data_IF_990530607655
#
_entry.id   IF_990530607655
#
_cell.length_a   1.000
_cell.length_b   1.000
_cell.length_c   1.000
_cell.angle_alpha   90.00
_cell.angle_beta   90.00
_cell.angle_gamma   90.00
#
_symmetry.space_group_name_H-M   'P 1'
#
loop_
_entity.id
_entity.type
_entity.pdbx_description
1 polymer ?
#
# COMPACT_ATOMS: atom_id res chain seq x y z
N UNK A 1 -33.95 -7.63 6.01
CA UNK A 1 -34.34 -6.31 6.98
C UNK A 1 -33.47 -5.79 5.77
N UNK A 2 -33.88 -4.57 5.00
CA UNK A 2 -33.83 -4.11 4.11
C UNK A 2 -33.49 -2.62 4.90
N UNK A 3 -32.27 -2.04 4.62
CA UNK A 3 -31.40 -1.13 5.27
C UNK A 3 -31.45 0.01 4.65
N UNK A 4 -32.11 1.30 4.24
CA UNK A 4 -32.44 2.50 3.59
C UNK A 4 -30.78 2.97 3.30
N UNK A 5 -30.25 3.35 2.25
CA UNK A 5 -29.33 4.05 1.90
C UNK A 5 -29.56 5.37 2.21
N UNK A 6 -28.02 6.11 3.26
CA UNK A 6 -28.63 7.81 3.67
C UNK A 6 -27.65 8.83 2.39
N UNK A 7 -28.04 9.28 1.34
CA UNK A 7 -27.68 9.86 0.33
C UNK A 7 -27.44 11.33 0.96
N UNK A 8 -26.53 11.66 1.31
CA UNK A 8 -26.28 13.81 2.00
C UNK A 8 -25.84 14.29 0.73
N UNK A 9 -27.09 15.20 -0.19
CA UNK A 9 -26.96 15.98 -0.89
C UNK A 9 -25.93 17.01 -0.19
N UNK A 10 -24.83 17.72 -0.86
CA UNK A 10 -24.12 18.83 -0.59
C UNK A 10 -24.72 20.14 -1.76
N UNK A 11 -25.38 20.68 -1.44
CA UNK A 11 -25.71 21.59 -2.55
C UNK A 11 -25.06 23.25 -1.62
N UNK A 12 -24.33 23.75 -2.57
CA UNK A 12 -23.82 24.63 -2.50
C UNK A 12 -23.62 25.60 -3.42
N UNK A 13 -24.61 26.43 -3.67
CA UNK A 13 -25.31 26.96 -4.88
C UNK A 13 -23.75 28.74 -4.96
N UNK A 14 -23.36 28.43 -6.13
CA UNK A 14 -22.56 29.54 -6.67
C UNK A 14 -23.39 30.88 -7.06
N UNK A 15 -23.32 31.69 -6.68
CA UNK A 15 -24.07 33.09 -6.77
C UNK A 15 -22.84 34.24 -6.73
N UNK A 16 -22.33 34.71 -8.40
CA UNK A 16 -21.68 35.74 -8.79
C UNK A 16 -22.75 36.81 -8.58
N UNK A 17 -22.78 38.13 -7.70
CA UNK A 17 -23.26 39.17 -8.83
C UNK A 17 -22.23 40.47 -8.73
N UNK A 18 -21.56 40.81 -9.89
CA UNK A 18 -20.89 42.16 -10.31
C UNK A 18 -22.47 42.81 -10.74
N UNK A 19 -22.33 43.86 -9.63
CA UNK A 19 -22.99 45.29 -10.70
C UNK A 19 -21.80 46.71 -9.94
N UNK A 20 -21.99 47.10 -11.37
CA UNK A 20 -21.09 48.81 -11.33
C UNK A 20 -22.00 49.81 -11.04
N UNK A 21 -21.52 50.58 -10.08
CA UNK A 21 -21.46 52.56 -11.45
C UNK A 21 -23.12 52.85 -11.35
N UNK A 22 -23.51 53.80 -10.15
CA UNK A 22 -23.95 55.25 -10.62
C UNK A 22 -24.35 55.70 -9.22
N UNK A 23 -24.13 56.62 -9.14
CA UNK A 23 -24.73 57.98 -8.46
C UNK A 23 -24.59 58.04 -6.20
N UNK A 24 -23.95 58.91 -6.08
CA UNK A 24 -23.88 59.30 -4.98
C UNK A 24 -25.22 59.04 -4.09
N UNK A 25 -25.17 58.86 -2.33
CA UNK A 25 -25.62 59.00 -1.55
C UNK A 25 -24.64 58.84 -0.26
N UNK A 26 -24.07 59.97 0.39
CA UNK A 26 -23.31 59.75 1.53
C UNK A 26 -23.95 58.81 2.56
N UNK A 27 -22.59 58.29 3.22
CA UNK A 27 -23.31 57.82 4.83
C UNK A 27 -23.77 56.49 4.88
N UNK A 28 -23.20 55.85 6.16
CA UNK A 28 -22.97 54.84 7.07
C UNK A 28 -23.15 53.59 6.55
N UNK A 29 -22.19 52.89 6.51
CA UNK A 29 -22.60 51.00 5.82
C UNK A 29 -20.63 50.47 6.03
N UNK A 30 -19.87 50.92 6.68
CA UNK A 30 -18.99 50.09 6.81
C UNK A 30 -18.81 49.44 8.24
N UNK A 31 -20.15 49.11 8.36
CA UNK A 31 -20.07 48.19 9.81
C UNK A 31 -20.63 46.77 9.86
N UNK A 32 -21.32 46.25 8.13
CA UNK A 32 -21.85 45.16 8.26
C UNK A 32 -20.98 43.98 7.34
N UNK A 33 -19.98 44.32 7.11
CA UNK A 33 -18.98 43.68 6.54
C UNK A 33 -17.73 43.20 7.19
N UNK A 34 -17.01 43.25 9.02
CA UNK A 34 -16.78 42.87 9.54
C UNK A 34 -17.67 42.11 10.66
N UNK A 35 -18.73 41.52 10.61
CA UNK A 35 -19.50 40.37 11.38
C UNK A 35 -19.17 39.32 10.83
N UNK A 36 -19.06 38.89 8.89
CA UNK A 36 -18.82 37.78 8.78
C UNK A 36 -17.51 37.02 8.69
N UNK A 37 -16.40 37.54 9.30
CA UNK A 37 -15.47 36.91 9.58
C UNK A 37 -14.85 36.30 10.66
N UNK A 38 -16.34 36.33 11.71
CA UNK A 38 -15.63 35.22 12.48
C UNK A 38 -16.70 34.03 13.02
N UNK A 39 -17.33 33.80 12.38
CA UNK A 39 -18.20 32.64 12.39
C UNK A 39 -17.71 31.27 11.08
N UNK A 40 -16.41 31.23 11.13
CA UNK A 40 -16.62 29.86 10.72
C UNK A 40 -16.28 29.36 11.71
N UNK A 41 -17.28 28.29 12.19
CA UNK A 41 -17.07 26.80 12.60
C UNK A 41 -15.70 26.25 12.60
N UNK A 42 -14.62 26.29 13.24
CA UNK A 42 -13.71 25.53 13.69
C UNK A 42 -14.53 24.36 13.39
N UNK A 43 -14.88 24.01 12.37
CA UNK A 43 -14.99 22.67 12.15
C UNK A 43 -13.62 21.63 12.11
N UNK A 44 -13.02 21.73 13.37
CA UNK A 44 -12.03 20.31 13.82
C UNK A 44 -12.81 19.35 13.47
N UNK A 45 -12.89 18.73 12.14
CA UNK A 45 -12.54 17.35 11.76
C UNK A 45 -11.79 16.68 13.25
N UNK A 46 -13.17 16.18 13.78
CA UNK A 46 -12.67 14.78 15.02
C UNK A 46 -13.27 13.85 13.84
N UNK A 47 -11.70 13.92 13.25
CA UNK A 47 -11.35 11.99 12.36
C UNK A 47 -11.44 11.65 13.76
N UNK A 48 -13.11 11.00 13.89
CA UNK A 48 -13.30 10.06 14.93
C UNK A 48 -12.35 8.80 14.49
N UNK A 49 -10.96 8.79 15.57
CA UNK A 49 -10.25 7.53 15.58
C UNK A 49 -11.02 6.47 16.03
N UNK A 50 -11.57 5.60 15.12
CA UNK A 50 -12.05 4.38 15.50
C UNK A 50 -10.95 3.56 16.43
N UNK A 51 -11.30 3.31 17.22
CA UNK A 51 -10.38 2.46 18.35
C UNK A 51 -9.24 1.25 17.77
N UNK A 52 -8.80 0.64 18.31
CA UNK A 52 -8.45 -0.57 18.46
C UNK A 52 -9.76 -1.63 17.91
N UNK A 53 -9.08 -2.27 16.93
CA UNK A 53 -10.19 -3.21 16.36
C UNK A 53 -10.73 -4.26 17.97
N UNK A 54 -11.62 -4.26 18.28
CA UNK A 54 -12.29 -5.09 19.20
C UNK A 54 -11.77 -6.09 19.36
N UNK A 55 -10.86 -6.69 20.30
CA UNK A 55 -10.52 -8.04 20.56
C UNK A 55 -11.71 -9.47 19.97
N UNK A 56 -11.25 -10.06 19.25
CA UNK A 56 -12.35 -10.98 18.69
C UNK A 56 -12.56 -12.14 20.40
N UNK A 57 -13.78 -12.51 20.64
CA UNK A 57 -13.92 -12.60 21.90
C UNK A 57 -13.72 -14.13 21.51
N UNK A 58 -13.78 -14.75 20.53
CA UNK A 58 -14.08 -16.21 20.52
C UNK A 58 -13.03 -16.67 19.16
N UNK A 59 -12.84 -17.55 18.09
CA UNK A 59 -12.30 -18.52 17.52
C UNK A 59 -11.91 -17.15 16.18
N UNK A 60 -10.38 -16.44 15.74
CA UNK A 60 -10.13 -15.93 14.65
C UNK A 60 -9.67 -17.11 13.56
N UNK A 61 -9.92 -17.16 12.37
CA UNK A 61 -10.21 -17.14 11.28
C UNK A 61 -9.31 -16.60 10.03
N UNK A 62 -8.14 -16.96 9.32
CA UNK A 62 -7.89 -15.78 8.40
C UNK A 62 -8.17 -16.72 7.13
N UNK A 63 -8.29 -16.11 6.45
CA UNK A 63 -8.70 -16.43 4.73
C UNK A 63 -7.62 -16.13 3.74
N UNK A 64 -7.53 -16.19 2.79
CA UNK A 64 -7.26 -14.94 1.45
C UNK A 64 -8.44 -15.11 0.35
N UNK A 65 -8.58 -13.21 0.51
CA UNK A 65 -9.44 -13.16 -0.53
C UNK A 65 -9.09 -11.73 -1.22
N UNK A 66 -9.32 -12.08 -2.95
CA UNK A 66 -8.43 -10.97 -3.61
C UNK A 66 -6.99 -10.54 -3.23
N UNK A 67 -6.59 -11.56 -3.16
CA UNK A 67 -4.77 -11.63 -2.84
C UNK A 67 -4.46 -10.48 -1.20
N UNK A 68 -5.57 -10.38 -0.30
CA UNK A 68 -5.48 -10.36 1.18
C UNK A 68 -6.08 -11.11 1.88
N UNK A 69 -5.45 -11.06 3.13
CA UNK A 69 -5.47 -11.82 4.60
C UNK A 69 -6.77 -11.13 4.75
N UNK A 70 -7.67 -11.74 5.03
CA UNK A 70 -8.68 -11.34 5.56
C UNK A 70 -8.77 -11.86 6.90
N UNK A 71 -8.96 -11.53 8.42
CA UNK A 71 -8.99 -12.09 9.61
C UNK A 71 -10.54 -11.77 9.74
N UNK A 72 -11.46 -13.06 10.07
CA UNK A 72 -12.67 -13.14 10.22
C UNK A 72 -13.14 -13.75 11.41
N UNK A 73 -13.61 -12.92 12.96
CA UNK A 73 -13.88 -13.52 14.13
C UNK A 73 -15.14 -14.85 13.83
N UNK A 74 -15.04 -15.40 14.67
CA UNK A 74 -16.33 -16.20 14.44
C UNK A 74 -16.57 -16.38 16.52
N UNK A 75 -17.68 -15.88 16.91
CA UNK A 75 -18.00 -16.19 18.51
C UNK A 75 -17.86 -17.29 19.09
N UNK A 76 -17.69 -17.15 20.48
CA UNK A 76 -18.20 -18.11 21.69
C UNK A 76 -19.19 -19.14 20.74
N UNK A 77 -19.07 -20.67 21.08
CA UNK A 77 -20.16 -21.87 20.53
C UNK A 77 -20.46 -21.50 19.33
N UNK A 78 -20.49 -20.77 18.01
CA UNK A 78 -20.27 -20.82 16.68
C UNK A 78 -19.61 -22.06 15.68
N UNK A 79 -20.42 -22.37 15.20
CA UNK A 79 -19.50 -23.47 14.28
C UNK A 79 -18.80 -22.26 13.22
N UNK A 80 -17.67 -22.44 13.24
CA UNK A 80 -16.69 -21.46 12.06
C UNK A 80 -16.66 -22.21 10.60
N UNK A 81 -17.78 -21.48 10.27
CA UNK A 81 -17.71 -21.85 8.66
C UNK A 81 -16.30 -21.61 7.36
N UNK A 82 -15.74 -20.44 8.11
CA UNK A 82 -14.59 -19.99 7.63
C UNK A 82 -13.37 -20.88 7.66
N UNK A 83 -12.88 -21.33 8.24
CA UNK A 83 -11.99 -22.64 8.49
C UNK A 83 -12.49 -23.91 7.35
N UNK A 84 -11.22 -23.81 7.13
CA UNK A 84 -11.09 -24.80 5.84
C UNK A 84 -11.38 -24.78 4.31
N UNK A 85 -11.83 -23.26 3.85
CA UNK A 85 -12.24 -22.96 2.82
C UNK A 85 -10.94 -22.65 1.80
N UNK A 86 -10.44 -22.09 2.32
CA UNK A 86 -9.08 -21.82 1.36
C UNK A 86 -7.81 -21.94 2.03
N UNK A 87 -6.39 -22.68 1.22
CA UNK A 87 -5.21 -22.97 1.70
C UNK A 87 -4.85 -22.01 0.71
N UNK A 88 -4.24 -20.69 1.92
CA UNK A 88 -3.50 -19.71 0.73
C UNK A 88 -1.77 -19.27 1.68
N UNK A 89 -1.01 -19.02 0.56
CA UNK A 89 0.30 -18.17 1.27
C UNK A 89 0.09 -17.37 1.93
N UNK A 90 0.86 -17.10 3.40
CA UNK A 90 1.29 -15.92 3.49
C UNK A 90 1.88 -15.41 3.14
N UNK A 91 1.91 -13.95 2.19
CA UNK A 91 2.80 -13.17 1.36
C UNK A 91 3.78 -12.26 2.89
N UNK A 92 3.00 -11.91 3.84
CA UNK A 92 3.49 -11.06 4.87
C UNK A 92 2.70 -9.64 4.14
N UNK A 93 2.59 -8.61 5.16
CA UNK A 93 2.20 -7.19 4.54
C UNK A 93 0.57 -7.29 4.39
N UNK A 94 -0.22 -8.49 5.13
CA UNK A 94 -1.79 -8.77 4.72
C UNK A 94 -2.11 -8.85 3.14
N UNK A 95 -0.77 -9.45 2.70
CA UNK A 95 -1.08 -9.70 1.54
C UNK A 95 -0.97 -11.57 1.10
N UNK A 96 -1.50 -12.10 0.41
CA UNK A 96 -1.40 -13.89 0.29
C UNK A 96 -1.82 -13.84 -1.28
N UNK A 97 -0.94 -15.31 -1.35
CA UNK A 97 -1.67 -16.19 -2.84
C UNK A 97 -3.04 -17.28 -2.19
N UNK A 98 -3.93 -17.30 -3.08
CA UNK A 98 -4.58 -18.13 -2.89
C UNK A 98 -4.13 -19.30 -3.69
N UNK A 99 -4.73 -20.59 -3.04
CA UNK A 99 -4.19 -21.92 -4.16
C UNK A 99 -3.00 -22.55 -3.99
N UNK A 100 -1.71 -20.97 -4.43
CA UNK A 100 -0.64 -21.92 -4.53
C UNK A 100 0.18 -21.53 -3.03
N UNK A 101 0.91 -22.29 -2.69
CA UNK A 101 2.10 -22.50 -1.98
C UNK A 101 3.76 -21.83 -2.45
N UNK A 102 3.90 -21.18 -3.41
CA UNK A 102 4.97 -20.47 -3.66
C UNK A 102 5.17 -19.55 -3.33
N UNK A 103 6.19 -19.08 -2.55
CA UNK A 103 6.77 -17.82 -2.54
C UNK A 103 7.02 -16.76 -3.63
N UNK A 104 7.70 -17.51 -4.40
CA UNK A 104 8.08 -17.19 -5.67
C UNK A 104 7.14 -16.40 -6.52
N UNK A 105 5.82 -16.53 -6.36
CA UNK A 105 4.47 -15.90 -6.73
C UNK A 105 4.04 -14.92 -6.09
N UNK A 106 4.26 -14.64 -4.76
CA UNK A 106 3.83 -13.50 -4.37
C UNK A 106 4.21 -12.23 -5.11
N UNK A 107 3.44 -11.19 -5.16
CA UNK A 107 3.74 -9.76 -5.77
C UNK A 107 4.66 -8.93 -4.63
N UNK A 108 5.52 -8.06 -4.91
CA UNK A 108 6.08 -7.06 -4.04
C UNK A 108 4.87 -5.98 -3.25
N UNK A 109 4.79 -5.70 -1.98
CA UNK A 109 4.01 -4.97 -1.47
C UNK A 109 4.36 -3.73 -2.32
N UNK A 110 3.16 -2.68 -2.42
CA UNK A 110 3.41 -1.63 -3.37
C UNK A 110 2.82 -0.99 -2.03
N UNK A 111 3.55 0.37 -1.50
CA UNK A 111 3.14 1.36 -0.74
C UNK A 111 2.16 2.28 -1.18
N UNK A 112 1.32 3.60 -0.57
CA UNK A 112 0.60 3.83 -1.03
C UNK A 112 0.92 5.50 -0.60
N UNK A 113 1.87 6.48 -1.65
CA UNK A 113 1.95 7.18 -1.78
C UNK A 113 1.37 8.56 -2.10
N UNK A 114 1.32 9.51 -1.64
CA UNK A 114 1.05 11.12 -2.22
C UNK A 114 1.95 12.22 -2.73
N UNK A 115 2.10 12.65 -3.53
CA UNK A 115 2.84 13.53 -4.05
C UNK A 115 2.26 14.90 -2.83
N UNK A 116 3.16 15.57 -1.88
CA UNK A 116 3.02 16.87 -1.41
C UNK A 116 4.06 17.59 -1.32
N UNK A 117 3.63 18.77 -1.25
CA UNK A 117 4.69 19.94 -1.69
C UNK A 117 5.46 20.17 -0.38
N UNK A 118 5.26 19.76 0.83
CA UNK A 118 5.70 20.03 2.01
C UNK A 118 5.49 19.29 3.25
N UNK A 119 5.83 19.58 4.24
CA UNK A 119 5.08 18.76 5.66
C UNK A 119 4.14 19.18 6.02
N UNK A 120 3.57 20.13 6.12
CA UNK A 120 2.52 20.82 6.51
C UNK A 120 1.11 20.54 5.38
N UNK A 121 1.27 20.43 3.76
CA UNK A 121 0.74 20.09 3.06
C UNK A 121 0.11 18.18 3.25
N UNK A 122 1.53 17.41 3.16
CA UNK A 122 0.88 16.43 3.69
C UNK A 122 -0.13 15.94 5.03
N UNK A 123 0.57 16.47 5.67
CA UNK A 123 -0.07 16.04 7.50
C UNK A 123 -1.36 16.85 7.41
N UNK A 124 -1.64 17.96 6.66
CA UNK A 124 -3.00 19.07 6.72
C UNK A 124 -3.95 17.61 5.69
N UNK A 125 -3.43 17.29 4.20
CA UNK A 125 -4.65 16.46 3.49
C UNK A 125 -4.18 15.02 3.37
N UNK A 126 -3.12 14.45 3.83
CA UNK A 126 -3.00 12.84 3.35
C UNK A 126 -2.50 11.94 4.38
N UNK A 127 -1.65 12.37 5.41
CA UNK A 127 -0.63 11.73 6.02
C UNK A 127 -0.03 12.06 7.01
N UNK A 128 1.37 11.75 6.87
CA UNK A 128 2.45 11.30 7.65
C UNK A 128 3.81 11.32 6.61
N UNK A 129 4.83 12.24 6.58
CA UNK A 129 6.01 11.93 6.18
C UNK A 129 7.08 10.58 6.38
N UNK A 130 6.92 9.95 6.15
CA UNK A 130 7.62 8.37 6.40
C UNK A 130 8.43 8.49 5.82
N UNK A 131 9.88 7.68 6.08
CA UNK A 131 10.86 6.71 4.96
C UNK A 131 10.42 5.47 4.54
N UNK A 132 10.28 5.54 3.20
CA UNK A 132 9.48 4.32 2.09
C UNK A 132 10.47 4.02 1.33
N UNK A 133 9.92 2.58 0.90
CA UNK A 133 11.09 2.24 -0.59
C UNK A 133 9.84 2.58 -1.09
N UNK A 134 10.37 3.69 -2.33
CA UNK A 134 9.45 3.97 -3.38
C UNK A 134 10.87 3.82 -4.85
N UNK A 135 10.08 3.19 -5.44
CA UNK A 135 10.55 2.69 -6.89
C UNK A 135 11.95 2.11 -6.69
N UNK A 136 12.09 1.19 -5.76
CA UNK A 136 13.87 0.64 -5.45
C UNK A 136 14.66 1.58 -4.79
N UNK A 137 14.11 2.98 -4.32
CA UNK A 137 14.75 3.95 -3.94
C UNK A 137 14.38 4.27 -2.10
N UNK A 138 15.37 4.02 -1.46
CA UNK A 138 14.99 4.71 -0.03
C UNK A 138 14.80 6.05 -0.28
N UNK A 139 13.53 6.91 0.13
CA UNK A 139 12.71 7.97 0.02
C UNK A 139 12.23 8.14 1.53
N UNK A 140 12.10 9.73 1.39
CA UNK A 140 10.89 10.38 2.40
C UNK A 140 9.44 10.47 1.52
N UNK A 141 8.64 9.56 2.02
CA UNK A 141 7.19 9.94 1.28
C UNK A 141 6.03 10.00 2.10
N UNK A 142 5.31 11.11 1.28
CA UNK A 142 4.00 11.43 2.58
C UNK A 142 3.08 9.87 2.20
N UNK A 143 2.77 9.42 3.47
CA UNK A 143 2.59 7.72 3.49
C UNK A 143 0.75 8.14 3.24
N UNK A 144 -0.09 8.15 3.06
CA UNK A 144 -1.63 8.39 3.16
C UNK A 144 -1.86 7.81 4.68
N UNK A 145 -2.67 7.95 5.05
CA UNK A 145 -3.25 7.75 6.65
C UNK A 145 -4.39 7.26 6.15
N UNK A 146 -4.59 5.41 6.54
CA UNK A 146 -5.87 4.69 6.25
C UNK A 146 -7.05 5.22 6.91
N UNK A 147 -8.01 4.99 6.92
CA UNK A 147 -9.19 5.10 7.16
C UNK A 147 -9.32 4.27 8.17
N UNK A 148 -10.37 4.73 9.33
CA UNK A 148 -10.17 4.54 10.32
C UNK A 148 -10.95 2.56 10.51
N UNK A 149 -11.66 2.41 9.41
CA UNK A 149 -11.89 0.82 9.59
C UNK A 149 -11.13 0.36 8.86
N UNK A 150 -9.78 0.43 8.27
CA UNK A 150 -9.17 0.01 7.47
C UNK A 150 -8.35 -0.88 7.58
N UNK A 151 -9.02 -2.19 7.41
CA UNK A 151 -8.08 -3.96 7.58
C UNK A 151 -7.21 -4.14 6.61
N UNK A 152 -6.74 -3.47 5.85
CA UNK A 152 -6.20 -3.91 4.41
C UNK A 152 -4.48 -3.49 4.45
N UNK A 153 -3.54 -4.12 3.81
CA UNK A 153 -2.34 -3.93 3.90
C UNK A 153 -1.88 -2.58 4.32
N UNK A 154 -0.81 -2.46 4.82
CA UNK A 154 -0.17 -1.31 5.39
C UNK A 154 0.52 -0.19 4.35
N UNK A 155 -0.11 1.01 4.73
CA UNK A 155 0.01 1.96 3.43
C UNK A 155 1.42 2.17 2.96
N UNK A 156 2.26 2.13 4.09
CA UNK A 156 3.85 1.60 3.92
C UNK A 156 4.43 0.64 4.26
N UNK A 157 4.75 -0.36 3.49
CA UNK A 157 5.06 -1.94 3.91
C UNK A 157 6.46 -1.88 4.38
N UNK A 158 6.83 -2.85 5.19
CA UNK A 158 8.08 -2.83 5.34
C UNK A 158 8.77 -3.27 4.26
N UNK A 159 10.05 -2.77 4.36
CA UNK A 159 11.03 -3.19 3.68
C UNK A 159 12.29 -2.76 4.09
N UNK A 160 13.20 -3.55 2.94
CA UNK A 160 15.14 -3.70 3.54
C UNK A 160 15.84 -3.18 2.38
N UNK A 161 16.76 -2.71 3.03
CA UNK A 161 17.70 -1.97 2.26
C UNK A 161 18.77 -2.57 2.06
N UNK A 162 19.53 -2.70 0.89
CA UNK A 162 20.27 -3.68 0.23
C UNK A 162 21.45 -2.73 -0.28
N UNK A 163 21.45 -1.27 0.39
CA UNK A 163 22.77 -0.49 -0.10
C UNK A 163 22.10 0.71 0.76
N UNK A 164 23.03 1.87 0.34
CA UNK A 164 23.00 3.53 0.91
C UNK A 164 21.14 3.66 0.59
N UNK A 165 20.95 3.69 -0.47
CA UNK A 165 20.05 4.24 -1.51
C UNK A 165 18.51 2.97 -2.23
N UNK A 166 19.30 1.98 -2.01
CA UNK A 166 18.43 0.85 -2.47
C UNK A 166 17.65 0.21 -1.45
N UNK A 167 16.16 -0.08 -1.74
CA UNK A 167 15.58 -1.13 -1.46
C UNK A 167 14.42 -2.16 -1.91
N UNK A 168 13.96 -2.67 -1.11
CA UNK A 168 12.77 -3.57 -1.84
C UNK A 168 11.60 -3.83 -0.74
N UNK A 169 10.45 -3.81 -0.99
CA UNK A 169 9.22 -4.53 -0.12
C UNK A 169 9.68 -5.75 -0.43
N UNK A 170 9.99 -6.38 -1.44
CA UNK A 170 9.65 -7.92 -1.96
C UNK A 170 10.58 -8.48 -0.48
N UNK A 171 10.28 -9.99 -0.50
CA UNK A 171 10.38 -11.02 0.19
C UNK A 171 11.78 -11.43 0.10
N UNK A 172 12.36 -11.19 -1.21
CA UNK A 172 13.58 -11.69 -1.51
C UNK A 172 14.25 -10.43 -2.11
N UNK A 173 15.66 -10.47 -1.62
CA UNK A 173 16.58 -9.24 -1.49
C UNK A 173 16.82 -9.25 -3.41
N UNK A 174 16.58 -10.09 -3.79
CA UNK A 174 17.07 -10.65 -5.20
C UNK A 174 16.81 -9.04 -6.40
N UNK A 175 15.37 -8.64 -5.87
CA UNK A 175 14.60 -7.62 -6.43
C UNK A 175 14.97 -6.41 -5.85
N UNK A 176 16.00 -6.23 -5.06
CA UNK A 176 16.59 -4.92 -4.95
C UNK A 176 18.02 -4.64 -5.30
N UNK A 177 17.98 -5.24 -6.53
CA UNK A 177 19.36 -5.04 -7.30
C UNK A 177 18.81 -4.75 -8.86
N UNK A 178 19.60 -3.92 -9.38
CA UNK A 178 19.07 -3.25 -10.27
C UNK A 178 18.99 -4.59 -11.87
N UNK A 179 17.79 -4.18 -12.95
CA UNK A 179 17.52 -4.85 -14.08
C UNK A 179 18.52 -4.25 -14.94
N UNK A 180 18.65 -4.82 -16.07
CA UNK A 180 19.60 -4.73 -17.62
C UNK A 180 18.73 -3.50 -17.90
N UNK A 181 17.60 -3.14 -18.00
CA UNK A 181 16.60 -1.37 -18.48
C UNK A 181 17.43 -0.40 -17.59
N UNK A 182 17.78 -0.71 -16.08
CA UNK A 182 18.15 0.53 -15.21
C UNK A 182 19.70 0.80 -15.12
N UNK A 183 20.12 -0.57 -15.06
CA UNK A 183 22.22 -0.19 -15.23
C UNK A 183 22.97 0.19 -16.73
N UNK A 184 22.30 -0.50 -17.49
CA UNK A 184 22.29 -1.18 -18.94
C UNK A 184 23.56 -2.26 -19.01
N UNK A 185 23.67 -2.93 -19.62
CA UNK A 185 24.20 -4.06 -19.82
C UNK A 185 25.53 -4.88 -19.54
N UNK A 186 26.56 -3.29 -19.71
CA UNK A 186 28.02 -3.21 -19.29
C UNK A 186 28.63 -2.82 -18.11
N UNK A 187 27.52 -2.18 -17.71
CA UNK A 187 28.01 -1.21 -15.94
C UNK A 187 27.53 -2.01 -14.69
N UNK A 188 27.01 -3.59 -15.37
CA UNK A 188 27.16 -4.92 -14.00
C UNK A 188 28.31 -5.16 -13.27
N UNK A 189 28.92 -4.28 -11.94
CA UNK A 189 29.85 -5.12 -11.66
C UNK A 189 29.98 -6.50 -11.05
N UNK A 190 28.84 -6.82 -11.08
CA UNK A 190 28.79 -8.35 -10.51
C UNK A 190 28.47 -9.23 -11.97
N UNK A 191 27.00 -10.00 -11.78
CA UNK A 191 26.59 -10.64 -12.99
C UNK A 191 25.24 -10.75 -13.08
N UNK A 192 24.80 -10.99 -14.22
CA UNK A 192 23.24 -10.62 -14.63
C UNK A 192 23.04 -12.29 -14.30
N UNK A 193 21.91 -12.17 -13.34
CA UNK A 193 21.34 -13.38 -13.04
C UNK A 193 19.76 -13.80 -13.21
N UNK A 194 19.38 -14.54 -13.98
CA UNK A 194 17.75 -14.84 -13.68
C UNK A 194 17.46 -15.57 -12.23
N UNK A 195 16.02 -14.22 -11.95
CA UNK A 195 15.77 -14.83 -11.01
C UNK A 195 14.37 -15.31 -10.88
N UNK A 196 13.69 -15.39 -10.11
CA UNK A 196 11.76 -15.57 -10.09
C UNK A 196 11.45 -14.51 -8.90
N UNK A 197 10.47 -13.62 -9.18
CA UNK A 197 10.55 -12.50 -8.75
C UNK A 197 8.42 -12.46 -9.32
N UNK A 198 7.69 -12.58 -8.27
CA UNK A 198 6.13 -11.96 -8.49
C UNK A 198 5.85 -13.14 -9.47
N UNK A 199 6.52 -14.16 -9.46
CA UNK A 199 6.29 -15.34 -10.45
C UNK A 199 6.57 -15.32 -12.02
N UNK A 200 7.34 -13.72 -12.17
CA UNK A 200 8.60 -13.77 -13.60
C UNK A 200 9.57 -14.02 -13.69
N UNK A 201 9.96 -14.73 -14.32
CA UNK A 201 11.74 -14.51 -14.75
C UNK A 201 11.89 -13.14 -15.18
N UNK A 202 12.66 -12.70 -13.71
CA UNK A 202 13.45 -11.39 -14.68
C UNK A 202 15.06 -11.07 -14.46
N UNK A 203 15.64 -11.06 -14.90
CA UNK A 203 17.65 -10.72 -15.26
C UNK A 203 17.98 -9.36 -13.91
N UNK A 204 18.67 -9.98 -13.32
CA UNK A 204 18.85 -8.49 -12.24
C UNK A 204 20.38 -8.51 -11.86
N UNK A 205 21.47 -7.85 -11.90
CA UNK A 205 22.95 -7.79 -11.76
C UNK A 205 22.62 -7.91 -10.23
N UNK A 206 23.01 -8.99 -10.41
CA UNK A 206 23.60 -9.69 -8.73
C UNK A 206 24.99 -9.39 -8.67
N UNK A 207 25.67 -8.29 -7.14
CA UNK A 207 27.11 -8.37 -7.07
C UNK A 207 28.07 -9.49 -7.67
N UNK A 208 28.98 -9.43 -7.36
CA UNK A 208 30.41 -10.71 -7.61
C UNK A 208 30.66 -11.41 -6.54
N UNK A 209 31.28 -12.76 -6.56
CA UNK A 209 31.86 -13.60 -5.10
C UNK A 209 30.31 -14.30 -4.53
N UNK A 210 29.88 -14.93 -5.25
CA UNK A 210 28.11 -15.45 -4.96
C UNK A 210 28.24 -17.04 -3.80
N UNK A 211 29.36 -17.91 -4.22
CA UNK A 211 29.12 -18.74 -3.56
C UNK A 211 28.36 -19.53 -1.78
N UNK A 212 28.83 -18.21 -0.90
CA UNK A 212 27.75 -18.10 -0.09
C UNK A 212 26.40 -17.49 0.04
N UNK A 213 26.54 -16.60 -0.28
CA UNK A 213 25.42 -15.53 -0.76
C UNK A 213 23.94 -16.32 -1.78
N UNK A 214 24.52 -17.25 -2.67
CA UNK A 214 23.71 -18.00 -3.38
C UNK A 214 22.73 -18.98 -2.81
N UNK A 215 23.47 -19.10 -1.42
CA UNK A 215 22.27 -20.37 -0.16
C UNK A 215 21.55 -19.52 0.27
N UNK A 216 21.16 -17.94 0.11
CA UNK A 216 20.60 -16.90 0.83
C UNK A 216 20.02 -15.83 -0.30
N UNK A 217 19.63 -16.70 -1.31
CA UNK A 217 19.11 -15.88 -2.78
C UNK A 217 18.17 -16.78 -3.04
N UNK A 218 17.32 -17.32 -2.40
CA UNK A 218 15.94 -18.44 -3.16
C UNK A 218 15.46 -18.27 -4.03
N UNK A 219 15.52 -16.67 -4.62
CA UNK A 219 14.63 -16.11 -5.68
C UNK A 219 15.88 -16.96 -7.16
N UNK A 220 16.42 -17.26 -7.04
CA UNK A 220 17.85 -17.43 -8.07
C UNK A 220 17.42 -19.16 -8.28
N UNK A 221 16.99 -19.98 -7.42
CA UNK A 221 17.00 -21.33 -7.43
C UNK A 221 15.41 -21.50 -7.36
N UNK A 222 15.24 -21.65 -9.14
CA UNK A 222 13.79 -21.98 -9.72
C UNK A 222 13.49 -22.41 -10.71
N UNK A 223 12.19 -22.97 -10.70
CA UNK A 223 11.90 -23.91 -11.70
C UNK A 223 10.85 -22.73 -12.99
N UNK A 224 11.05 -23.26 -14.21
CA UNK A 224 9.75 -22.64 -15.11
C UNK A 224 8.74 -23.29 -15.01
N UNK A 225 7.46 -22.70 -15.35
CA UNK A 225 5.86 -23.73 -15.14
C UNK A 225 5.45 -23.55 -16.70
N UNK A 226 4.98 -24.42 -17.16
CA UNK A 226 4.01 -24.91 -17.87
C UNK A 226 3.04 -23.73 -18.46
N UNK A 227 2.49 -22.89 -17.58
CA UNK A 227 2.24 -21.51 -17.90
C UNK A 227 3.14 -20.37 -18.43
N UNK A 228 4.87 -20.38 -18.82
CA UNK A 228 5.29 -19.39 -18.70
C UNK A 228 5.93 -18.86 -18.03
N UNK A 229 5.32 -18.77 -16.56
CA UNK A 229 5.71 -18.35 -14.96
C UNK A 229 6.65 -18.93 -14.52
N UNK A 230 7.19 -18.57 -13.43
CA UNK A 230 8.40 -19.37 -12.43
C UNK A 230 7.56 -19.68 -11.21
N UNK A 231 8.28 -20.75 -10.50
CA UNK A 231 7.69 -20.35 -8.91
C UNK A 231 9.57 -20.84 -8.08
N UNK A 232 9.43 -20.90 -7.17
CA UNK A 232 10.63 -20.64 -6.09
C UNK A 232 10.53 -21.53 -5.92
N UNK A 233 12.21 -22.49 -5.76
CA UNK A 233 12.24 -24.26 -5.18
C UNK A 233 12.13 -25.20 -6.37
N UNK A 234 11.28 -26.14 -6.48
CA UNK A 234 11.00 -26.90 -7.77
C UNK A 234 10.00 -26.92 -8.30
N UNK A 235 9.90 -28.06 -9.31
CA UNK A 235 8.75 -28.11 -10.49
C UNK A 235 7.40 -28.88 -9.65
N UNK A 236 7.89 -28.67 -8.49
CA UNK A 236 5.78 -29.19 -7.50
C UNK A 236 5.12 -27.85 -7.52
N UNK A 237 6.73 -26.66 -7.01
CA UNK A 237 6.10 -25.18 -6.65
C UNK A 237 5.42 -24.67 -7.82
N UNK A 238 5.03 -25.42 -9.36
CA UNK A 238 4.43 -24.48 -10.26
C UNK A 238 3.01 -25.49 -10.30
N UNK A 239 2.83 -25.63 -8.86
CA UNK A 239 1.49 -26.13 -9.08
C UNK A 239 0.30 -25.06 -8.73
N UNK A 240 -1.08 -24.87 -10.14
CA UNK A 240 -1.82 -23.74 -9.38
C UNK A 240 -2.11 -23.85 -8.34
#
# INVERSE_FOLDING_TARGET
MRSTSLRIAVLVASGLAVAACAGGVAGLAPLLLAGLALAWPLAASSVARAGARMPCEGTETRTCHDGRVVTHCCPPQAKCNYAGRHRFYDCGDGRCLEDSSDPGRCPAPTGQFQEAADAADCKAKYGVWEEACVDHRVAKACVMQPPTNYDGPPPNPSFRRCGEDRCTTHRFVEDCYPTRAELGAADCEGSWTKVCLGGKVEERCLPGGWQKLMMAMPATKYATCPDGTCAVGDAAACKP
#
